data_IF_175471586030
#
_entry.id   IF_175471586030
#
_cell.length_a   1.000
_cell.length_b   1.000
_cell.length_c   1.000
_cell.angle_alpha   90.00
_cell.angle_beta   90.00
_cell.angle_gamma   90.00
#
_symmetry.space_group_name_H-M   'P 1'
#
loop_
_entity.id
_entity.type
_entity.pdbx_description
1 polymer ?
#
# COMPACT_ATOMS: atom_id res chain seq x y z
N UNK A 1 14.23 -22.52 -51.13
CA UNK A 1 13.60 -21.46 -50.94
C UNK A 1 13.10 -21.59 -49.54
N UNK A 2 13.73 -20.95 -48.64
CA UNK A 2 13.02 -21.12 -47.18
C UNK A 2 13.98 -20.02 -46.00
N UNK A 3 14.41 -19.02 -46.34
CA UNK A 3 15.05 -18.25 -45.58
C UNK A 3 14.22 -16.51 -44.91
N UNK A 4 13.09 -16.65 -45.70
CA UNK A 4 12.37 -15.24 -45.72
C UNK A 4 11.36 -15.17 -45.28
N UNK A 5 11.40 -16.16 -44.24
CA UNK A 5 10.05 -15.73 -43.09
C UNK A 5 10.38 -15.75 -41.67
N UNK A 6 11.61 -16.13 -41.44
CA UNK A 6 12.40 -16.05 -40.24
C UNK A 6 12.99 -14.71 -39.93
N UNK A 7 13.08 -13.23 -41.22
CA UNK A 7 13.42 -12.73 -40.70
C UNK A 7 12.04 -11.44 -41.09
N UNK A 8 11.24 -11.85 -41.35
CA UNK A 8 9.93 -10.94 -41.35
C UNK A 8 8.99 -10.63 -39.94
N UNK A 9 9.46 -12.37 -39.33
CA UNK A 9 8.32 -12.35 -38.08
C UNK A 9 9.66 -11.81 -36.56
N UNK A 10 10.75 -11.86 -37.08
CA UNK A 10 11.53 -11.69 -36.49
C UNK A 10 11.57 -9.63 -36.41
N UNK A 11 11.19 -8.94 -37.34
CA UNK A 11 10.70 -7.92 -37.59
C UNK A 11 9.74 -7.19 -36.57
N UNK A 12 8.73 -8.53 -36.83
CA UNK A 12 7.57 -7.87 -36.04
C UNK A 12 7.20 -8.14 -35.12
N UNK A 13 8.09 -8.83 -34.59
CA UNK A 13 8.16 -9.09 -33.25
C UNK A 13 9.09 -8.30 -31.75
N UNK A 14 10.08 -7.46 -32.97
CA UNK A 14 10.98 -5.79 -33.03
C UNK A 14 9.67 -4.98 -32.51
N UNK A 15 8.99 -5.17 -34.08
CA UNK A 15 7.70 -3.62 -34.02
C UNK A 15 7.09 -3.58 -32.13
N UNK A 16 6.90 -5.04 -32.23
CA UNK A 16 5.91 -5.08 -31.25
C UNK A 16 6.39 -4.97 -30.22
N UNK A 17 7.66 -4.97 -29.49
CA UNK A 17 8.14 -4.65 -28.45
C UNK A 17 8.42 -3.42 -28.48
N UNK A 18 9.04 -2.90 -29.43
CA UNK A 18 8.89 -1.16 -29.79
C UNK A 18 7.80 -0.45 -29.20
N UNK A 19 6.52 -0.83 -29.55
CA UNK A 19 5.24 -0.16 -29.13
C UNK A 19 4.66 -0.58 -27.83
N UNK A 20 4.99 -1.92 -27.90
CA UNK A 20 5.28 -1.75 -26.12
C UNK A 20 5.98 -1.23 -25.29
N UNK A 21 7.09 -0.54 -25.66
CA UNK A 21 7.95 0.54 -25.15
C UNK A 21 7.45 1.66 -25.43
N UNK A 22 7.05 2.58 -26.17
CA UNK A 22 6.25 3.64 -26.34
C UNK A 22 5.31 3.87 -25.58
N UNK A 23 4.32 2.31 -25.63
CA UNK A 23 3.01 2.87 -24.47
C UNK A 23 3.44 3.04 -22.64
N UNK A 24 4.36 2.18 -22.58
CA UNK A 24 5.29 2.42 -21.17
C UNK A 24 5.44 4.02 -21.18
N UNK A 25 6.69 4.06 -21.52
CA UNK A 25 7.00 5.64 -21.77
C UNK A 25 6.18 6.70 -21.77
N UNK A 26 4.78 6.88 -22.26
CA UNK A 26 3.54 7.33 -22.54
C UNK A 26 2.94 7.33 -21.26
N UNK A 27 2.66 6.06 -20.50
CA UNK A 27 2.48 6.10 -19.11
C UNK A 27 3.19 7.02 -17.81
N UNK A 28 4.20 6.08 -17.82
CA UNK A 28 5.13 6.51 -17.30
C UNK A 28 5.12 8.57 -17.25
N UNK A 29 4.95 9.04 -18.51
CA UNK A 29 4.75 10.52 -18.83
C UNK A 29 3.54 11.14 -18.00
N UNK A 30 2.70 10.23 -18.38
CA UNK A 30 1.17 10.34 -17.65
C UNK A 30 1.34 10.62 -16.28
N UNK A 31 2.08 9.29 -15.53
CA UNK A 31 2.31 9.40 -13.75
C UNK A 31 3.38 10.70 -13.67
N UNK A 32 4.35 11.26 -13.81
CA UNK A 32 5.32 12.20 -13.83
C UNK A 32 4.26 13.25 -13.80
N UNK A 33 3.48 13.95 -15.16
CA UNK A 33 2.61 14.66 -14.45
C UNK A 33 1.61 14.87 -13.78
N UNK A 34 0.87 13.75 -13.28
CA UNK A 34 -0.20 13.72 -12.05
C UNK A 34 0.93 13.75 -11.14
N UNK A 35 1.75 13.42 -10.98
CA UNK A 35 3.06 14.07 -9.39
C UNK A 35 3.07 15.25 -9.59
N UNK A 36 3.76 15.93 -10.63
CA UNK A 36 3.66 16.79 -10.90
C UNK A 36 2.74 18.35 -9.93
N UNK A 37 1.05 17.72 -10.84
CA UNK A 37 0.29 17.98 -10.40
C UNK A 37 -0.14 18.11 -8.74
N UNK A 38 0.49 17.38 -8.15
CA UNK A 38 -0.27 16.74 -7.09
C UNK A 38 0.90 17.17 -5.91
N UNK A 39 2.22 17.36 -6.35
CA UNK A 39 3.04 18.37 -5.68
C UNK A 39 2.87 20.00 -5.51
N UNK A 40 2.50 20.39 -6.50
CA UNK A 40 1.77 21.52 -6.92
C UNK A 40 0.31 22.26 -5.76
N UNK A 41 -0.27 21.24 -6.07
CA UNK A 41 -1.65 21.26 -4.83
C UNK A 41 -1.28 21.07 -3.24
N UNK A 42 0.04 20.85 -3.03
CA UNK A 42 0.37 21.04 -1.57
C UNK A 42 0.68 21.97 -0.68
N UNK A 43 0.90 23.17 -1.30
CA UNK A 43 1.83 24.23 -1.08
C UNK A 43 2.64 24.69 -0.83
N UNK A 44 3.11 25.54 -1.00
CA UNK A 44 4.53 25.96 -0.95
C UNK A 44 5.01 26.14 0.47
N UNK A 45 5.52 24.92 0.79
CA UNK A 45 6.15 24.59 2.29
C UNK A 45 6.76 23.55 2.57
N UNK A 46 6.40 22.51 1.86
CA UNK A 46 6.22 21.06 2.46
C UNK A 46 7.56 20.64 0.95
N UNK A 47 8.77 20.12 0.93
CA UNK A 47 9.44 19.48 0.02
C UNK A 47 9.06 18.25 -0.06
N UNK A 48 8.98 17.61 -0.76
CA UNK A 48 9.03 15.80 -1.66
C UNK A 48 9.37 15.53 -0.91
N UNK A 49 10.82 15.86 0.15
CA UNK A 49 11.65 14.92 1.04
C UNK A 49 10.75 15.28 2.42
N UNK A 50 10.28 15.86 2.54
CA UNK A 50 8.94 16.30 3.77
C UNK A 50 8.05 15.16 3.76
N UNK A 51 7.49 15.34 2.99
CA UNK A 51 6.69 13.95 2.41
C UNK A 51 6.62 12.73 2.40
N UNK A 52 8.01 12.42 1.78
CA UNK A 52 8.19 11.03 1.78
C UNK A 52 9.14 10.60 3.54
N UNK A 53 9.66 11.56 4.20
CA UNK A 53 9.52 11.50 5.47
C UNK A 53 8.43 11.10 6.12
N UNK A 54 7.54 11.88 5.86
CA UNK A 54 6.12 12.46 6.64
C UNK A 54 4.91 10.98 6.59
N UNK A 55 5.30 10.14 5.02
CA UNK A 55 4.91 9.23 4.89
C UNK A 55 5.44 7.97 5.23
N UNK A 56 6.82 7.99 5.09
CA UNK A 56 7.29 6.96 5.93
C UNK A 56 7.17 6.38 7.67
N UNK A 57 7.44 7.58 7.87
CA UNK A 57 6.74 7.84 9.38
C UNK A 57 5.36 7.32 9.43
N UNK A 58 4.24 7.75 8.86
CA UNK A 58 2.89 7.14 9.35
C UNK A 58 2.94 5.64 9.08
N UNK A 59 3.20 5.17 7.69
CA UNK A 59 3.50 3.85 7.41
C UNK A 59 4.43 3.27 8.72
N UNK A 60 5.14 3.75 9.36
CA UNK A 60 5.85 2.69 10.54
C UNK A 60 5.01 2.74 11.69
N UNK A 61 4.68 4.35 11.78
CA UNK A 61 3.34 4.22 12.93
C UNK A 61 2.57 3.08 13.03
N UNK A 62 2.20 3.19 11.49
CA UNK A 62 0.92 1.95 11.21
C UNK A 62 1.47 0.66 11.55
N UNK A 63 2.17 0.45 11.17
CA UNK A 63 3.00 -0.89 11.98
C UNK A 63 2.91 -1.33 12.83
N UNK A 64 3.93 -0.55 13.38
CA UNK A 64 4.13 -0.94 14.90
C UNK A 64 2.61 -0.44 15.75
N UNK A 65 1.40 0.36 15.67
CA UNK A 65 0.25 0.38 16.22
C UNK A 65 -0.27 -1.23 16.02
N UNK A 66 -0.32 -1.73 14.37
CA UNK A 66 -1.11 -3.06 14.71
C UNK A 66 0.12 -4.21 15.21
N UNK A 67 0.77 -4.21 15.29
CA UNK A 67 1.91 -5.28 16.04
C UNK A 67 1.69 -5.24 17.12
N UNK A 68 1.32 -3.90 17.62
CA UNK A 68 1.12 -3.62 18.98
C UNK A 68 -0.76 -3.66 19.37
N UNK A 69 -1.22 -4.26 19.02
CA UNK A 69 -2.76 -4.64 18.65
C UNK A 69 -2.57 -5.99 18.67
N UNK A 70 -2.17 -6.80 17.77
CA UNK A 70 -2.17 -8.68 17.48
C UNK A 70 -1.15 -8.71 19.05
N UNK A 71 -0.36 -8.65 19.36
CA UNK A 71 0.34 -8.59 20.61
C UNK A 71 -0.95 -8.97 21.87
N UNK A 72 -1.33 -7.37 21.71
CA UNK A 72 -2.52 -7.67 22.95
C UNK A 72 -3.50 -8.58 22.48
N UNK A 73 -4.48 -8.50 21.92
CA UNK A 73 -4.98 -9.48 21.09
C UNK A 73 -4.50 -10.95 21.55
N UNK A 74 -3.51 -11.08 21.38
CA UNK A 74 -3.30 -12.63 21.77
C UNK A 74 -3.32 -12.59 23.52
N UNK A 75 -2.37 -11.62 24.03
CA UNK A 75 -2.50 -11.62 25.57
C UNK A 75 -4.17 -11.48 26.51
N UNK A 76 -4.83 -10.68 25.78
CA UNK A 76 -5.99 -10.89 26.06
C UNK A 76 -6.76 -12.34 25.96
N UNK A 77 -6.76 -13.30 24.45
CA UNK A 77 -6.98 -14.38 24.55
C UNK A 77 -6.68 -15.61 25.62
N UNK A 78 -5.64 -15.33 25.67
CA UNK A 78 -4.73 -16.21 26.85
C UNK A 78 -5.29 -15.49 28.19
N UNK A 79 -5.46 -14.72 28.41
CA UNK A 79 -6.10 -14.33 29.88
C UNK A 79 -7.68 -14.56 29.97
N UNK A 80 -8.73 -14.21 28.88
CA UNK A 80 -9.43 -15.07 28.52
C UNK A 80 -10.30 -16.76 29.07
N UNK A 81 -8.79 -17.30 28.45
CA UNK A 81 -8.38 -18.47 28.99
C UNK A 81 -8.25 -18.93 30.18
N UNK A 82 -7.82 -18.57 30.87
CA UNK A 82 -7.31 -18.78 32.22
C UNK A 82 -8.67 -18.38 33.00
N UNK A 83 -9.48 -17.06 32.89
CA UNK A 83 -10.31 -16.74 33.80
C UNK A 83 -11.74 -17.54 33.32
N UNK A 84 -11.48 -18.08 32.26
CA UNK A 84 -12.87 -18.84 31.61
C UNK A 84 -13.77 -17.78 31.50
N UNK A 85 -13.39 -16.82 30.89
CA UNK A 85 -14.35 -15.59 30.12
C UNK A 85 -13.76 -15.59 28.94
N UNK A 86 -15.09 -14.83 28.26
CA UNK A 86 -15.11 -14.38 26.48
C UNK A 86 -13.96 -13.22 26.40
N UNK A 87 -13.10 -13.16 25.27
CA UNK A 87 -12.57 -12.17 25.07
C UNK A 87 -13.47 -10.74 25.43
N UNK A 88 -14.12 -10.50 24.91
CA UNK A 88 -14.93 -9.38 24.85
C UNK A 88 -15.39 -9.15 25.89
N UNK A 89 -15.29 -10.27 27.26
CA UNK A 89 -15.60 -9.69 28.73
C UNK A 89 -14.29 -9.03 29.22
N UNK A 90 -13.07 -9.70 28.96
CA UNK A 90 -11.72 -8.85 28.67
C UNK A 90 -11.48 -7.34 28.68
N UNK A 91 -12.45 -6.97 27.29
CA UNK A 91 -12.29 -5.58 26.48
C UNK A 91 -13.22 -4.96 27.97
N UNK A 92 -14.69 -4.94 28.09
CA UNK A 92 -15.48 -4.56 29.12
C UNK A 92 -14.87 -4.87 30.42
N UNK A 93 -14.04 -5.70 30.68
CA UNK A 93 -12.99 -5.59 31.95
C UNK A 93 -12.15 -4.50 32.54
N UNK A 94 -11.34 -4.40 31.00
CA UNK A 94 -10.51 -3.33 31.09
C UNK A 94 -11.05 -1.90 30.16
N UNK A 95 -11.95 -1.77 30.53
CA UNK A 95 -12.56 -0.53 29.74
C UNK A 95 -12.46 -0.09 28.38
N UNK A 96 -11.78 -0.78 27.48
CA UNK A 96 -11.71 -1.01 26.06
C UNK A 96 -12.76 -0.82 25.16
N UNK A 97 -13.06 -0.08 24.69
CA UNK A 97 -14.53 0.24 23.98
C UNK A 97 -13.67 -0.37 22.32
N UNK A 98 -14.89 -0.92 21.87
CA UNK A 98 -14.95 -1.45 20.31
C UNK A 98 -15.15 -0.38 19.39
N UNK A 99 -14.58 1.19 19.74
CA UNK A 99 -14.54 2.35 18.83
C UNK A 99 -13.56 2.05 18.10
N UNK A 100 -12.39 1.90 18.57
CA UNK A 100 -10.77 1.52 18.28
C UNK A 100 -10.65 0.47 17.42
N UNK A 101 -11.89 -0.70 17.09
CA UNK A 101 -11.41 -1.39 16.06
C UNK A 101 -11.97 -1.07 14.61
N UNK A 102 -12.46 -0.08 14.20
CA UNK A 102 -12.46 0.39 13.21
C UNK A 102 -11.23 0.59 11.53
N UNK A 103 -11.33 -0.91 11.40
CA UNK A 103 -10.41 -1.20 10.25
C UNK A 103 -11.42 -0.22 9.34
N UNK A 104 -11.10 0.33 8.43
CA UNK A 104 -12.24 1.23 7.48
C UNK A 104 -12.28 -0.19 6.71
N UNK A 105 -13.60 -0.20 6.50
CA UNK A 105 -14.43 -0.76 5.73
C UNK A 105 -14.91 0.18 4.93
N UNK A 106 -14.23 0.58 4.09
CA UNK A 106 -14.47 1.87 2.85
C UNK A 106 -15.17 1.33 2.40
N UNK A 107 -16.77 1.43 2.28
CA UNK A 107 -17.89 1.15 1.15
C UNK A 107 -17.36 2.22 0.06
#
# INVERSE_FOLDING_TARGET
MGRRTGTARHCQELQAAQMRRLDRLGHQRALEQENAALLAAQGEGISEEDMERAMTQHIKNLHTSNEFKDLAQLLFGQLATRQNITVRQVYEDLGISDSDDERGSAA
#
